data_IF_454697824636
#
_entry.id   IF_454697824636
#
_cell.length_a   1.000
_cell.length_b   1.000
_cell.length_c   1.000
_cell.angle_alpha   90.00
_cell.angle_beta   90.00
_cell.angle_gamma   90.00
#
_symmetry.space_group_name_H-M   'P 1'
#
loop_
_entity.id
_entity.type
_entity.pdbx_description
1 polymer ?
#
# COMPACT_ATOMS: atom_id res chain seq x y z
N UNK A 1 -5.64 -1.23 6.15
CA UNK A 1 -5.05 -2.62 6.01
C UNK A 1 -5.73 -3.38 4.83
N UNK A 2 -4.40 -3.36 3.98
CA UNK A 2 -5.07 -4.07 2.67
C UNK A 2 -3.60 -4.84 1.99
N UNK A 3 -3.57 -5.78 1.31
CA UNK A 3 -2.62 -6.72 0.98
C UNK A 3 -2.88 -6.53 -0.49
N UNK A 4 -4.11 -6.22 -0.88
CA UNK A 4 -4.04 -6.63 -2.61
C UNK A 4 -4.57 -5.67 -3.01
N UNK A 5 -4.34 -5.35 -4.32
CA UNK A 5 -4.32 -4.11 -5.50
C UNK A 5 -5.76 -3.59 -5.28
N UNK A 6 -6.89 -4.74 -5.83
CA UNK A 6 -7.59 -4.50 -5.73
C UNK A 6 -8.91 -4.20 -4.47
N UNK A 7 -8.22 -4.55 -3.10
CA UNK A 7 -8.66 -4.06 -1.81
C UNK A 7 -8.90 -2.50 -1.68
N UNK A 8 -7.59 -2.21 -1.89
CA UNK A 8 -6.86 -0.41 -2.22
C UNK A 8 -7.80 0.16 -3.10
N UNK A 9 -8.22 -0.44 -4.55
CA UNK A 9 -8.89 0.22 -5.36
C UNK A 9 -10.29 0.71 -4.57
N UNK A 10 -10.78 -0.85 -4.05
CA UNK A 10 -12.37 -0.77 -3.55
C UNK A 10 -12.10 0.15 -2.41
N UNK A 11 -11.16 0.63 -1.81
CA UNK A 11 -11.14 1.42 -0.57
C UNK A 11 -11.14 2.77 -0.88
N UNK A 12 -10.74 2.98 -2.36
CA UNK A 12 -10.63 4.37 -2.69
C UNK A 12 -11.83 4.71 -3.05
N UNK A 13 -12.54 3.59 -3.86
CA UNK A 13 -14.10 3.78 -4.62
C UNK A 13 -15.13 4.60 -3.53
N UNK A 14 -14.87 3.23 -2.21
CA UNK A 14 -15.65 3.47 -0.93
C UNK A 14 -15.59 4.92 -0.39
N UNK A 15 -14.19 5.33 -0.09
CA UNK A 15 -13.99 6.61 0.28
C UNK A 15 -14.12 7.94 -0.75
N UNK A 16 -14.61 7.72 -1.60
CA UNK A 16 -15.49 8.61 -2.57
C UNK A 16 -16.96 8.93 -2.60
N UNK A 17 -17.61 7.85 -2.40
CA UNK A 17 -19.11 7.49 -2.28
C UNK A 17 -19.39 8.00 -0.98
N UNK A 18 -18.66 7.87 0.46
CA UNK A 18 -18.99 8.50 2.00
C UNK A 18 -18.25 9.81 1.76
N UNK A 19 -17.22 10.46 1.03
CA UNK A 19 -17.04 11.54 1.49
C UNK A 19 -15.91 11.11 2.24
N UNK A 20 -15.16 10.92 2.58
CA UNK A 20 -13.44 10.48 3.90
C UNK A 20 -12.74 10.38 2.77
N UNK A 21 -11.32 10.13 3.36
CA UNK A 21 -9.98 10.10 2.58
C UNK A 21 -9.39 9.37 3.59
N UNK A 22 -9.05 8.22 3.10
CA UNK A 22 -8.03 6.98 3.58
C UNK A 22 -6.37 7.44 3.44
N UNK A 23 -5.40 8.21 4.59
CA UNK A 23 -4.27 8.79 4.56
C UNK A 23 -3.42 8.10 3.78
N UNK A 24 -3.62 6.73 4.36
CA UNK A 24 -2.41 5.35 4.15
C UNK A 24 -3.49 4.29 3.97
N UNK A 25 -2.79 3.53 3.21
CA UNK A 25 -3.05 1.87 2.87
C UNK A 25 -1.66 1.19 3.92
N UNK A 26 -1.99 0.13 5.06
CA UNK A 26 -0.87 -0.87 5.45
C UNK A 26 -1.08 -2.18 4.86
N UNK A 27 0.51 -2.40 4.77
CA UNK A 27 1.13 -3.77 4.09
C UNK A 27 1.13 -3.28 2.58
N UNK A 28 0.37 -3.92 2.02
CA UNK A 28 0.19 -2.94 0.47
C UNK A 28 0.94 -4.07 -0.05
N UNK A 29 1.00 -5.27 0.16
CA UNK A 29 1.66 -6.22 -0.90
C UNK A 29 1.50 -6.05 -2.15
N UNK A 30 0.63 -5.66 -2.99
CA UNK A 30 0.55 -5.69 -4.01
C UNK A 30 0.40 -4.01 -4.73
N UNK A 31 1.06 -2.80 -3.75
CA UNK A 31 0.63 -1.50 -4.21
C UNK A 31 2.04 -1.06 -5.37
N UNK A 32 2.76 -1.89 -5.63
CA UNK A 32 3.30 -1.30 -6.63
C UNK A 32 2.35 -2.12 -8.10
N UNK A 33 1.69 -2.36 -7.95
CA UNK A 33 0.44 -2.71 -9.17
C UNK A 33 -0.47 -1.55 -9.52
N UNK A 34 -0.36 -0.61 -8.46
CA UNK A 34 -1.72 0.41 -8.57
C UNK A 34 -0.71 1.79 -7.92
N UNK A 35 0.64 2.22 -8.29
CA UNK A 35 0.95 2.91 -7.59
C UNK A 35 0.95 4.29 -7.89
N UNK A 36 0.16 4.51 -9.12
CA UNK A 36 0.49 5.82 -10.23
C UNK A 36 -1.64 5.66 -9.38
N UNK A 37 -2.35 5.16 -9.28
CA UNK A 37 -3.51 5.25 -8.35
C UNK A 37 -3.38 5.76 -7.16
N UNK A 38 -3.12 5.33 -6.26
CA UNK A 38 -2.73 5.85 -5.19
C UNK A 38 -1.74 7.18 -5.12
N UNK A 39 -1.05 7.18 -6.14
CA UNK A 39 -0.62 8.59 -6.05
C UNK A 39 -1.33 10.18 -6.95
N UNK A 40 -2.39 9.98 -7.79
CA UNK A 40 -3.73 10.00 -8.52
C UNK A 40 -4.35 10.81 -7.09
N UNK A 41 -4.91 9.56 -6.54
CA UNK A 41 -5.81 9.76 -5.09
C UNK A 41 -5.15 10.30 -4.07
N UNK A 42 -3.68 10.78 -3.93
CA UNK A 42 -2.85 10.93 -2.81
C UNK A 42 -3.11 10.13 -1.39
N UNK A 43 -2.96 8.70 -1.54
CA UNK A 43 -2.61 7.55 -0.48
C UNK A 43 -1.23 7.39 -0.75
N UNK A 44 -0.89 7.32 0.47
CA UNK A 44 0.47 6.32 1.42
C UNK A 44 0.18 5.19 1.15
N UNK A 45 1.34 4.25 0.73
CA UNK A 45 1.33 2.86 1.53
C UNK A 45 2.25 2.76 2.34
N UNK A 46 2.14 1.69 3.29
CA UNK A 46 3.13 1.54 4.36
C UNK A 46 3.29 0.18 3.92
N UNK A 47 4.45 0.01 4.04
CA UNK A 47 5.32 -1.46 3.40
C UNK A 47 6.16 -1.75 3.76
N UNK A 48 6.29 -3.58 3.83
CA UNK A 48 7.34 -4.16 3.93
C UNK A 48 8.16 -4.22 3.24
N UNK A 49 9.46 -3.92 3.48
CA UNK A 49 11.11 -4.28 2.38
C UNK A 49 10.73 -5.47 2.27
N UNK A 50 10.21 -6.78 2.90
CA UNK A 50 10.50 -8.15 2.71
C UNK A 50 9.96 -9.26 3.58
N UNK A 51 8.66 -8.71 3.90
CA UNK A 51 7.96 -9.79 4.67
C UNK A 51 6.65 -10.36 4.10
N UNK A 52 6.93 -11.27 3.37
CA UNK A 52 5.61 -11.69 2.73
C UNK A 52 5.42 -13.13 2.50
N UNK A 53 4.85 -13.96 1.88
CA UNK A 53 4.34 -15.50 1.46
C UNK A 53 3.70 -16.26 2.53
N UNK A 54 3.58 -15.33 3.78
CA UNK A 54 3.19 -16.02 5.06
C UNK A 54 1.51 -16.12 4.95
N UNK A 55 0.80 -15.84 4.10
CA UNK A 55 -0.42 -15.91 3.05
C UNK A 55 -0.70 -15.67 1.81
N UNK A 56 -1.65 -16.18 1.47
CA UNK A 56 -2.48 -16.20 0.08
C UNK A 56 -2.30 -15.13 -0.87
N UNK A 57 -2.90 -14.47 0.06
CA UNK A 57 -3.29 -12.82 -0.01
C UNK A 57 -1.77 -11.54 0.39
N UNK A 58 -1.17 -12.42 0.73
CA UNK A 58 0.15 -11.80 0.36
C UNK A 58 1.60 -12.39 -0.11
N UNK A 59 1.10 -13.52 -0.73
CA UNK A 59 1.93 -14.38 -1.88
C UNK A 59 2.44 -13.17 -3.15
N UNK A 60 2.12 -12.43 -3.98
CA UNK A 60 2.31 -11.71 -4.81
C UNK A 60 3.10 -10.55 -4.72
N UNK A 61 4.10 -10.47 -3.85
CA UNK A 61 5.11 -9.97 -3.50
C UNK A 61 5.86 -9.20 -4.15
N UNK A 62 7.02 -8.08 -4.71
CA UNK A 62 7.93 -8.27 -5.43
C UNK A 62 8.90 -7.15 -4.48
N UNK A 63 10.23 -7.60 -4.33
CA UNK A 63 11.19 -6.82 -3.59
C UNK A 63 11.04 -5.68 -3.65
N UNK A 64 11.21 -5.19 -4.84
CA UNK A 64 11.32 -3.99 -5.42
C UNK A 64 9.71 -3.10 -5.06
N UNK A 65 8.77 -3.61 -4.07
CA UNK A 65 7.55 -2.48 -4.15
C UNK A 65 7.82 -1.56 -3.98
N UNK A 66 8.54 -0.94 -2.69
CA UNK A 66 8.91 0.30 -1.97
C UNK A 66 9.74 1.31 -3.03
N UNK A 67 10.88 0.58 -3.92
CA UNK A 67 10.95 1.67 -5.19
C UNK A 67 10.08 1.95 -5.71
N UNK A 68 9.34 0.43 -6.45
CA UNK A 68 8.40 1.02 -7.45
C UNK A 68 7.17 2.06 -6.99
N UNK A 69 6.86 1.77 -5.99
CA UNK A 69 5.83 2.95 -5.18
C UNK A 69 6.76 4.23 -4.71
N UNK A 70 7.56 3.98 -4.21
CA UNK A 70 8.43 5.63 -4.07
C UNK A 70 8.85 6.10 -5.51
N UNK A 71 8.85 5.55 -7.00
CA UNK A 71 9.19 5.61 -8.38
C UNK A 71 8.05 6.99 -8.47
N UNK A 72 7.25 6.45 -8.57
CA UNK A 72 5.70 7.52 -8.77
C UNK A 72 5.81 9.01 -8.60
N UNK A 73 5.33 10.01 -9.51
CA UNK A 73 5.62 11.19 -9.00
C UNK A 73 4.17 11.53 -8.40
N UNK A 74 4.87 12.10 -7.02
CA UNK A 74 3.72 12.27 -6.44
C UNK A 74 3.40 11.16 -5.18
N UNK A 75 3.97 10.39 -5.44
CA UNK A 75 3.87 9.15 -4.58
C UNK A 75 3.87 9.50 -2.92
N UNK A 76 3.85 8.30 -2.05
CA UNK A 76 4.16 8.55 -0.33
C UNK A 76 4.36 7.03 -0.46
N UNK A 77 5.47 6.71 -0.42
CA UNK A 77 5.92 4.95 0.05
C UNK A 77 6.54 5.35 1.43
N UNK A 78 6.12 4.48 2.59
CA UNK A 78 6.68 4.79 3.75
C UNK A 78 6.95 3.21 4.37
N UNK A 79 8.31 2.62 5.14
CA UNK A 79 8.49 1.52 5.14
C UNK A 79 7.94 1.19 6.80
N UNK A 80 7.47 0.45 6.99
CA UNK A 80 7.09 0.08 8.49
C UNK A 80 7.50 -1.89 8.54
N UNK A 81 7.33 -1.76 10.03
CA UNK A 81 8.04 -2.95 10.73
C UNK A 81 6.70 -3.59 11.34
N UNK A 82 5.37 -3.23 11.31
CA UNK A 82 4.46 -3.75 11.94
C UNK A 82 4.13 -4.07 13.30
N UNK A 83 5.01 -3.89 13.77
CA UNK A 83 5.64 -4.08 15.42
C UNK A 83 5.09 -2.95 16.25
N UNK A 84 4.45 -3.48 17.57
CA UNK A 84 3.65 -2.77 18.58
C UNK A 84 5.34 -1.75 19.54
N UNK A 85 6.52 -1.85 18.98
CA UNK A 85 7.45 -1.75 19.92
C UNK A 85 8.65 -0.96 18.87
N UNK A 86 9.03 -1.32 17.65
CA UNK A 86 9.72 -0.65 16.67
C UNK A 86 8.79 0.54 15.73
N UNK A 87 9.56 0.41 14.19
CA UNK A 87 8.60 1.51 13.27
C UNK A 87 7.13 0.79 12.74
N UNK A 88 6.42 1.94 13.27
CA UNK A 88 5.14 1.33 12.26
C UNK A 88 4.67 2.65 10.85
#
# INVERSE_FOLDING_TARGET
>A
HCYKAEEMAMMIDLAKEFNYHAGTFHHGIEAYKIADLLAENGNCAALWPDWWGFKMEAYDMVLENVAIVDAVKNSCAVVHSDSDTTIQ
#
